data_IF_402304582231
#
_entry.id   IF_402304582231
#
_cell.length_a   1.000
_cell.length_b   1.000
_cell.length_c   1.000
_cell.angle_alpha   90.00
_cell.angle_beta   90.00
_cell.angle_gamma   90.00
#
_symmetry.space_group_name_H-M   'P 1'
#
loop_
_entity.id
_entity.type
_entity.pdbx_description
1 polymer ?
#
# COMPACT_ATOMS: atom_id res chain seq x y z
N UNK A 1 46.70 1.04 6.80
CA UNK A 1 45.40 0.59 5.94
C UNK A 1 44.30 1.77 6.49
N UNK A 2 44.07 2.38 5.52
CA UNK A 2 43.27 3.53 5.70
C UNK A 2 41.63 3.46 5.62
N UNK A 3 40.59 3.78 6.30
CA UNK A 3 39.10 4.00 6.28
C UNK A 3 38.49 3.66 4.95
N UNK A 4 37.02 3.87 4.76
CA UNK A 4 36.60 4.13 3.33
C UNK A 4 36.02 5.76 3.82
N UNK A 5 36.18 6.10 4.89
CA UNK A 5 35.39 7.70 5.33
C UNK A 5 36.67 8.07 5.18
N UNK A 6 37.96 7.67 5.56
CA UNK A 6 39.08 8.77 5.60
C UNK A 6 39.50 9.35 3.85
N UNK A 7 39.37 8.16 3.23
CA UNK A 7 39.90 8.00 1.52
C UNK A 7 38.72 9.43 1.14
N UNK A 8 37.53 9.33 1.53
CA UNK A 8 36.25 9.96 0.75
C UNK A 8 36.76 11.40 1.63
N UNK A 9 36.95 11.31 2.54
CA UNK A 9 37.28 13.05 2.74
C UNK A 9 38.45 13.51 2.37
N UNK A 10 39.72 13.08 2.15
CA UNK A 10 40.85 13.24 1.32
C UNK A 10 40.84 13.69 0.20
N UNK A 11 39.27 12.81 -0.91
CA UNK A 11 39.41 13.13 -2.19
C UNK A 11 38.08 13.92 -2.10
N UNK A 12 37.66 14.43 -1.11
CA UNK A 12 36.34 15.39 -1.44
C UNK A 12 35.05 14.74 -1.97
N UNK A 13 34.81 13.28 -1.78
CA UNK A 13 34.29 12.64 -2.66
C UNK A 13 32.88 12.49 -1.38
N UNK A 14 31.75 13.11 -2.04
CA UNK A 14 30.23 12.85 -0.87
C UNK A 14 29.93 11.26 -0.72
N UNK A 15 29.39 10.69 0.47
CA UNK A 15 28.87 9.18 0.44
C UNK A 15 27.87 9.39 -0.37
N UNK A 16 27.85 8.60 -1.45
CA UNK A 16 26.09 8.11 -2.22
C UNK A 16 25.44 7.65 -1.36
N UNK A 17 24.00 8.73 -1.46
CA UNK A 17 22.38 8.23 -0.32
C UNK A 17 21.68 8.03 -1.94
N UNK A 18 20.90 6.95 -1.52
CA UNK A 18 19.72 6.36 -2.13
C UNK A 18 18.61 7.17 -1.51
N UNK A 19 17.91 8.30 -2.66
CA UNK A 19 17.07 9.02 -1.45
C UNK A 19 15.58 7.71 -1.46
N UNK A 20 15.73 6.82 -2.20
CA UNK A 20 13.92 5.90 -2.10
C UNK A 20 14.78 4.88 -0.89
N UNK A 21 16.17 4.61 -0.19
CA UNK A 21 16.31 4.30 0.98
C UNK A 21 16.10 4.91 2.13
N UNK A 22 15.74 6.05 1.88
CA UNK A 22 15.24 6.93 2.57
C UNK A 22 14.18 6.85 3.66
N UNK A 23 13.43 6.56 5.01
CA UNK A 23 12.36 6.30 5.71
C UNK A 23 11.92 8.13 5.66
N UNK A 24 10.49 7.43 4.91
CA UNK A 24 9.96 8.77 5.09
C UNK A 24 8.37 8.53 5.80
N UNK A 25 7.59 9.31 6.45
CA UNK A 25 6.39 9.43 7.30
C UNK A 25 5.49 8.93 5.67
N UNK A 26 4.68 8.06 6.45
CA UNK A 26 3.82 6.90 5.48
C UNK A 26 2.40 7.70 5.85
N UNK A 27 1.92 8.66 5.11
CA UNK A 27 0.28 8.78 5.46
C UNK A 27 -0.51 7.93 4.28
N UNK A 28 -1.45 6.72 5.45
CA UNK A 28 -2.45 6.46 4.85
C UNK A 28 -4.05 6.56 4.54
N UNK A 29 -4.25 7.29 4.05
CA UNK A 29 -5.81 7.16 3.43
C UNK A 29 -6.58 6.27 3.89
N UNK A 30 -7.84 6.42 4.73
CA UNK A 30 -8.70 5.77 5.04
C UNK A 30 -9.32 4.56 3.77
N UNK A 31 -8.81 3.24 3.73
CA UNK A 31 -9.47 2.44 2.95
C UNK A 31 -10.88 2.46 2.75
N UNK A 32 -11.64 3.03 1.64
CA UNK A 32 -12.82 2.31 2.00
C UNK A 32 -13.14 1.30 0.71
N UNK A 33 -14.26 0.16 1.27
CA UNK A 33 -14.33 -0.84 0.55
C UNK A 33 -15.96 -1.05 -0.57
N UNK A 34 -15.65 -1.62 -1.47
CA UNK A 34 -16.86 -1.00 -2.14
C UNK A 34 -18.50 -2.02 -1.48
N UNK A 35 -19.30 -2.05 -1.57
CA UNK A 35 -20.41 -2.64 -1.02
C UNK A 35 -20.22 -4.48 -1.74
N UNK A 36 -21.18 -5.00 -1.64
CA UNK A 36 -21.40 -6.53 -1.70
C UNK A 36 -22.63 -6.62 -2.89
N UNK A 37 -22.01 -6.30 -4.04
CA UNK A 37 -23.18 -6.61 -5.33
C UNK A 37 -23.07 -7.93 -5.43
N UNK A 38 -24.52 -8.52 -5.24
CA UNK A 38 -24.81 -9.52 -5.69
C UNK A 38 -25.31 -9.85 -6.90
N UNK A 39 -25.05 -10.91 -7.84
CA UNK A 39 -25.59 -10.66 -9.51
C UNK A 39 -26.67 -10.68 -9.15
N UNK A 40 -27.91 -10.53 -10.18
CA UNK A 40 -29.15 -10.65 -10.34
C UNK A 40 -29.60 -12.33 -10.75
N UNK A 41 -29.04 -13.06 -11.58
CA UNK A 41 -29.21 -13.87 -11.45
C UNK A 41 -29.03 -14.94 -10.26
N UNK A 42 -28.14 -14.67 -9.56
CA UNK A 42 -27.88 -15.84 -8.22
C UNK A 42 -29.09 -15.06 -7.42
N UNK A 43 -29.34 -13.47 -7.28
CA UNK A 43 -30.54 -13.50 -6.14
C UNK A 43 -31.51 -13.85 -6.58
N UNK A 44 -32.18 -14.43 -7.94
CA UNK A 44 -33.53 -14.28 -8.69
C UNK A 44 -33.50 -15.83 -7.78
N UNK A 45 -32.73 -16.96 -7.86
CA UNK A 45 -32.89 -18.15 -7.79
C UNK A 45 -32.71 -18.49 -5.90
N UNK A 46 -32.26 -17.49 -5.14
CA UNK A 46 -32.07 -18.06 -3.99
C UNK A 46 -33.66 -17.91 -3.21
N UNK A 47 -33.35 -18.63 -2.07
CA UNK A 47 -34.53 -19.03 -1.40
C UNK A 47 -34.76 -17.83 -0.79
N UNK A 48 -36.37 -17.58 -0.12
CA UNK A 48 -37.15 -16.68 0.53
C UNK A 48 -36.01 -15.97 1.68
N UNK A 49 -36.17 -16.98 2.41
CA UNK A 49 -35.38 -16.83 3.67
C UNK A 49 -33.57 -16.08 3.76
N UNK A 50 -33.08 -16.38 2.32
CA UNK A 50 -31.77 -15.94 2.34
C UNK A 50 -31.70 -14.71 1.11
N UNK A 51 -33.05 -14.64 0.65
CA UNK A 51 -32.84 -13.41 -0.05
C UNK A 51 -32.77 -12.03 0.43
N UNK A 52 -31.58 -11.04 -0.09
CA UNK A 52 -31.38 -10.09 0.55
C UNK A 52 -32.81 -9.25 -0.20
N UNK A 53 -33.46 -8.67 0.84
CA UNK A 53 -34.51 -7.24 1.23
C UNK A 53 -34.13 -5.81 0.66
N UNK A 54 -32.93 -5.29 1.55
CA UNK A 54 -32.17 -4.23 1.13
C UNK A 54 -30.67 -4.56 0.33
N UNK A 55 -30.99 -3.47 -0.75
CA UNK A 55 -29.39 -2.81 -1.12
C UNK A 55 -28.71 -2.24 -0.04
N UNK A 56 -27.17 -2.83 0.44
CA UNK A 56 -26.77 -1.84 1.19
C UNK A 56 -25.68 -0.64 0.30
#
# INVERSE_FOLDING_TARGET
>A
MKTVAELRRERNIPIPVNKDSLYKPIERKQRKFNPLVIPKAIQKNLPFKSKPKDTP
#
